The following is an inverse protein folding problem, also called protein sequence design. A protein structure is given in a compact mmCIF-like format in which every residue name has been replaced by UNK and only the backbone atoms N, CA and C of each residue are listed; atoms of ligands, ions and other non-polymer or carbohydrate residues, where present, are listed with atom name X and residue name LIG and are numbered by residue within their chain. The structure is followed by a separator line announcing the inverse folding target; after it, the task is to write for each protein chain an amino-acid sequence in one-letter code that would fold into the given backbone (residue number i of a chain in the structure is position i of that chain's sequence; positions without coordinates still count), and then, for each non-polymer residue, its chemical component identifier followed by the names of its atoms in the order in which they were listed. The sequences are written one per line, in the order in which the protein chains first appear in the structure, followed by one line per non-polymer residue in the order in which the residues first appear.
data_IF_169835426262
#
_entry.id   IF_169835426262
#
_cell.length_a   1.000
_cell.length_b   1.000
_cell.length_c   1.000
_cell.angle_alpha   90.00
_cell.angle_beta   90.00
_cell.angle_gamma   90.00
#
_symmetry.space_group_name_H-M   'P 1'
#
loop_
_entity.id
_entity.type
_entity.pdbx_description
1 polymer ?
#
# COMPACT_ATOMS: atom_id res chain seq x y z
N UNK A 1 6.13 2.82 -7.36
CA UNK A 1 6.76 0.99 -6.73
C UNK A 1 6.17 0.20 -7.61
N UNK A 2 7.52 -0.25 -7.86
CA UNK A 2 7.00 -1.86 -8.73
C UNK A 2 7.00 -2.69 -7.82
N UNK A 3 5.52 -3.30 -7.58
CA UNK A 3 5.28 -4.14 -7.03
C UNK A 3 5.41 -5.87 -7.81
N UNK A 4 5.92 -5.80 -9.00
CA UNK A 4 5.80 -6.65 -9.67
C UNK A 4 6.30 -6.54 -11.62
N UNK A 5 7.05 -7.23 -12.22
CA UNK A 5 7.68 -6.93 -13.41
C UNK A 5 9.08 -6.95 -13.71
N UNK A 6 9.53 -6.54 -14.69
CA UNK A 6 10.79 -6.32 -15.43
C UNK A 6 11.77 -5.75 -14.48
N UNK A 7 10.99 -4.43 -13.96
CA UNK A 7 11.79 -3.62 -12.52
C UNK A 7 12.01 -4.29 -11.42
N UNK A 8 10.90 -4.96 -10.96
CA UNK A 8 11.37 -5.54 -9.91
C UNK A 8 12.36 -6.43 -10.07
N UNK A 9 12.29 -7.65 -11.18
CA UNK A 9 13.30 -8.74 -11.39
C UNK A 9 14.73 -7.83 -11.50
N UNK A 10 14.96 -6.73 -12.07
CA UNK A 10 16.40 -5.91 -12.84
C UNK A 10 16.60 -4.88 -10.97
N UNK A 11 15.64 -4.78 -10.27
CA UNK A 11 16.38 -4.90 -8.45
C UNK A 11 16.27 -5.72 -7.60
N UNK A 12 15.72 -7.28 -7.95
CA UNK A 12 16.36 -8.50 -7.53
C UNK A 12 17.81 -9.09 -7.90
N UNK A 13 18.20 -8.55 -9.23
CA UNK A 13 19.43 -9.15 -9.71
C UNK A 13 20.15 -7.89 -9.07
N UNK A 14 20.23 -6.41 -9.04
CA UNK A 14 20.98 -5.53 -8.69
C UNK A 14 21.08 -5.68 -6.74
N UNK A 15 20.54 -6.30 -6.33
CA UNK A 15 20.31 -6.32 -4.70
C UNK A 15 21.24 -7.75 -4.40
N UNK A 16 20.79 -8.76 -5.26
CA UNK A 16 21.35 -9.80 -4.83
C UNK A 16 23.12 -9.59 -5.36
N UNK A 17 23.40 -8.82 -6.90
CA UNK A 17 24.64 -8.47 -6.90
C UNK A 17 25.60 -7.39 -5.76
N UNK A 18 25.11 -6.78 -4.90
CA UNK A 18 25.13 -5.64 -3.98
C UNK A 18 24.96 -6.54 -2.47
N UNK A 19 25.06 -7.72 -2.98
CA UNK A 19 25.59 -8.85 -1.63
C UNK A 19 24.57 -8.56 -0.74
N UNK A 20 23.08 -8.55 -1.29
CA UNK A 20 21.87 -8.67 -0.28
C UNK A 20 21.94 -10.38 0.57
N UNK A 21 21.47 -10.32 1.66
CA UNK A 21 21.32 -11.28 2.46
C UNK A 21 20.10 -11.41 3.24
N UNK A 22 19.52 -12.76 3.45
CA UNK A 22 20.19 -14.32 2.26
C UNK A 22 19.51 -13.31 0.89
N UNK A 23 20.34 -14.42 -0.20
CA UNK A 23 20.08 -14.18 -1.27
C UNK A 23 18.56 -14.21 -2.08
N UNK A 24 18.40 -13.05 -2.84
CA UNK A 24 16.80 -13.34 -2.89
C UNK A 24 16.57 -14.06 -4.74
N UNK A 25 15.19 -14.65 -4.30
CA UNK A 25 14.78 -15.12 -5.71
C UNK A 25 14.55 -14.02 -6.85
N UNK A 26 15.32 -14.09 -7.46
CA UNK A 26 14.94 -13.21 -8.71
C UNK A 26 13.60 -14.06 -9.75
N UNK A 27 12.73 -13.70 -8.92
CA UNK A 27 11.03 -13.72 -9.46
C UNK A 27 9.97 -12.26 -10.12
N UNK A 28 10.85 -11.16 -10.22
CA UNK A 28 10.42 -10.10 -10.70
C UNK A 28 9.05 -9.88 -9.75
N UNK A 29 9.13 -10.44 -8.82
CA UNK A 29 8.05 -10.06 -7.10
C UNK A 29 8.62 -9.08 -6.16
N UNK A 30 8.08 -7.95 -5.90
CA UNK A 30 8.48 -6.99 -4.29
C UNK A 30 7.10 -7.72 -3.29
N UNK A 31 8.12 -8.80 -2.70
CA UNK A 31 7.75 -9.78 -1.59
C UNK A 31 8.60 -8.81 -0.66
N UNK A 32 8.19 -9.38 0.96
CA UNK A 32 8.77 -9.23 2.29
C UNK A 32 10.77 -9.36 2.50
N UNK A 33 11.03 -10.28 1.05
CA UNK A 33 12.13 -10.72 1.08
C UNK A 33 12.97 -9.37 0.38
N UNK A 34 12.31 -9.26 -0.71
CA UNK A 34 12.88 -7.52 -1.95
C UNK A 34 12.49 -6.37 -0.95
N UNK A 35 11.83 -5.97 -0.04
CA UNK A 35 11.84 -4.77 0.77
C UNK A 35 12.82 -5.34 1.61
N UNK A 36 12.98 -6.04 2.31
CA UNK A 36 13.89 -5.99 3.41
C UNK A 36 15.49 -5.97 2.90
N UNK A 37 15.96 -6.23 1.89
CA UNK A 37 17.19 -6.45 1.21
C UNK A 37 17.05 -4.81 0.45
N UNK A 38 15.75 -4.04 0.14
CA UNK A 38 16.16 -2.89 -0.35
C UNK A 38 16.67 -1.99 0.99
N UNK A 39 15.93 -2.31 2.05
CA UNK A 39 15.74 -1.44 3.87
C UNK A 39 17.62 -2.03 3.94
N UNK A 40 17.93 -3.06 4.11
CA UNK A 40 19.37 -3.07 4.26
C UNK A 40 19.99 -2.46 3.39
N UNK A 41 20.23 -1.93 2.01
CA UNK A 41 20.73 -1.56 1.05
C UNK A 41 20.82 -0.51 1.12
N UNK A 42 19.73 0.16 1.42
CA UNK A 42 19.85 1.61 1.86
C UNK A 42 20.50 2.02 3.02
N UNK A 43 20.62 1.53 4.01
CA UNK A 43 21.22 1.63 5.60
C UNK A 43 22.79 1.71 5.23
N UNK A 44 23.11 0.98 4.28
CA UNK A 44 24.27 0.27 3.94
C UNK A 44 24.79 1.45 2.74
N UNK A 45 24.12 2.79 2.44
CA UNK A 45 24.74 3.15 0.92
C UNK A 45 24.22 4.69 1.08
N UNK A 46 24.07 4.98 2.58
CA UNK A 46 23.75 6.57 3.37
C UNK A 46 22.49 6.68 1.98
N UNK A 47 21.49 6.39 1.89
CA UNK A 47 20.19 6.89 1.22
C UNK A 47 19.02 6.74 2.64
N UNK A 48 17.93 7.31 2.63
CA UNK A 48 16.87 7.41 3.27
C UNK A 48 16.40 5.97 3.23
N UNK A 49 16.27 4.80 4.35
CA UNK A 49 16.09 3.83 4.59
C UNK A 49 14.67 3.95 4.86
N UNK A 50 14.16 4.13 3.59
CA UNK A 50 12.52 4.39 3.64
C UNK A 50 12.32 2.87 3.40
N UNK A 51 12.77 2.32 2.50
CA UNK A 51 12.34 1.19 1.36
C UNK A 51 11.34 0.95 0.18
N UNK A 52 11.60 2.81 -0.42
CA UNK A 52 11.62 2.67 -1.45
C UNK A 52 12.14 2.81 -2.60
N UNK A 53 12.32 2.42 -3.56
CA UNK A 53 13.53 2.30 -4.52
C UNK A 53 12.76 3.06 -5.33
N UNK A 54 13.42 4.33 -5.10
CA UNK A 54 13.73 6.09 -5.25
C UNK A 54 14.87 6.02 -6.71
N UNK A 55 15.16 7.29 -7.12
CA UNK A 55 16.10 7.50 -8.16
C UNK A 55 17.77 7.51 -7.26
N UNK A 56 17.66 7.93 -6.11
CA UNK A 56 18.90 7.91 -5.13
C UNK A 56 18.87 6.31 -4.99
N UNK A 57 18.25 5.18 -4.90
CA UNK A 57 18.29 3.92 -4.51
C UNK A 57 19.00 3.47 -5.94
N UNK A 58 17.93 3.84 -7.13
CA UNK A 58 18.91 2.99 -8.47
C UNK A 58 19.90 3.64 -8.59
N UNK A 59 20.43 4.70 -8.40
CA UNK A 59 21.98 5.48 -8.86
C UNK A 59 22.65 4.41 -7.89
N UNK A 60 22.36 4.31 -6.75
CA UNK A 60 23.54 3.48 -5.83
C UNK A 60 23.45 2.15 -6.10
N UNK A 61 22.58 1.50 -6.23
CA UNK A 61 22.81 0.18 -7.26
C UNK A 61 23.63 -0.35 -8.08
N UNK A 62 23.73 0.76 -9.02
CA UNK A 62 24.94 1.43 -10.24
C UNK A 62 23.95 1.31 -11.48
N UNK A 63 22.74 1.79 -11.35
CA UNK A 63 22.18 1.76 -12.76
C UNK A 63 22.92 3.57 -13.36
N UNK A 64 23.55 3.92 -13.78
CA UNK A 64 23.86 5.32 -14.38
C UNK A 64 23.13 5.28 -15.87
N UNK A 65 21.83 5.92 -15.86
CA UNK A 65 21.06 6.31 -16.70
C UNK A 65 20.86 8.48 -16.73
N UNK A 66 21.57 8.43 -17.48
CA UNK A 66 22.06 10.04 -17.76
C UNK A 66 20.73 10.81 -18.31
N UNK A 67 19.45 10.10 -17.81
CA UNK A 67 17.94 10.66 -17.82
C UNK A 67 17.82 11.21 -16.74
N UNK A 68 18.57 11.12 -15.55
CA UNK A 68 18.65 11.68 -14.43
C UNK A 68 19.37 12.95 -13.75
N UNK A 69 19.64 13.54 -14.50
CA UNK A 69 21.03 14.52 -14.38
C UNK A 69 20.03 16.24 -15.07
N UNK A 70 18.99 16.91 -14.10
CA UNK A 70 19.25 18.24 -14.38
C UNK A 70 19.15 18.73 -13.49
N UNK A 71 19.94 19.75 -12.90
CA UNK A 71 19.69 20.41 -11.61
C UNK A 71 18.81 21.41 -10.72
N UNK A 72 19.07 21.71 -9.60
CA UNK A 72 18.41 23.09 -9.52
C UNK A 72 19.75 23.62 -9.32
N UNK A 73 20.12 24.32 -10.02
CA UNK A 73 20.96 25.64 -10.18
C UNK A 73 20.07 27.02 -10.98
N UNK A 74 20.31 27.80 -10.12
CA UNK A 74 19.67 29.34 -10.56
C UNK A 74 19.72 29.78 -11.95
N UNK A 75 18.43 30.93 -12.28
CA UNK A 75 19.05 31.53 -13.32
C UNK A 75 18.95 31.74 -15.15
N UNK A 76 18.47 32.11 -15.66
CA UNK A 76 18.50 32.71 -17.05
C UNK A 76 18.28 32.32 -18.42
N UNK A 77 16.85 32.07 -18.60
CA UNK A 77 16.56 32.74 -20.18
C UNK A 77 16.10 31.61 -21.18
N UNK A 78 15.18 32.14 -22.08
CA UNK A 78 15.16 31.76 -23.57
C UNK A 78 14.15 30.51 -24.27
N UNK A 79 13.18 30.07 -24.09
CA UNK A 79 12.36 29.83 -25.01
C UNK A 79 12.82 28.83 -26.16
N UNK A 80 12.55 27.28 -26.02
CA UNK A 80 12.16 26.34 -27.05
C UNK A 80 11.12 25.85 -26.87
N UNK A 81 10.42 25.56 -28.18
CA UNK A 81 9.08 24.84 -28.14
C UNK A 81 9.45 23.02 -28.71
N UNK A 82 9.06 22.36 -28.14
CA UNK A 82 9.70 20.84 -28.72
C UNK A 82 8.15 20.05 -28.20
N UNK A 83 7.29 19.38 -29.44
CA UNK A 83 5.91 18.90 -28.85
C UNK A 83 6.07 17.56 -28.00
N UNK A 84 5.00 17.67 -27.75
CA UNK A 84 4.36 16.30 -26.73
C UNK A 84 4.42 14.83 -27.23
N UNK A 85 5.05 14.20 -26.09
CA UNK A 85 5.17 12.49 -26.69
C UNK A 85 5.61 12.09 -25.26
N UNK A 86 4.36 11.56 -25.14
CA UNK A 86 3.93 10.23 -23.76
C UNK A 86 4.72 10.49 -22.34
N UNK A 87 3.36 11.08 -21.49
CA UNK A 87 4.02 11.22 -20.14
C UNK A 87 3.62 9.23 -19.88
N UNK A 88 5.08 8.69 -19.23
CA UNK A 88 4.74 7.90 -18.50
C UNK A 88 4.81 8.15 -17.47
N UNK A 89 3.23 7.36 -16.89
CA UNK A 89 3.21 7.64 -15.17
C UNK A 89 3.56 7.08 -14.48
N UNK A 90 4.57 7.43 -13.88
CA UNK A 90 5.19 6.41 -12.75
C UNK A 90 4.47 6.86 -11.23
N UNK A 91 3.99 5.17 -11.28
CA UNK A 91 3.13 5.08 -9.86
C UNK A 91 3.91 4.71 -8.58
N UNK A 92 4.33 5.50 -7.73
CA UNK A 92 5.29 5.63 -7.03
C UNK A 92 5.73 6.57 -5.53
N UNK A 93 5.37 7.69 -6.19
CA UNK A 93 5.90 9.13 -5.17
C UNK A 93 4.45 10.41 -5.73
N UNK A 94 3.46 9.28 -5.88
CA UNK A 94 2.04 10.29 -6.26
C UNK A 94 1.33 10.88 -5.08
N UNK A 95 1.22 12.22 -5.11
CA UNK A 95 -0.34 12.37 -4.18
C UNK A 95 -1.30 11.88 -4.52
N UNK A 96 -1.65 11.11 -5.28
CA UNK A 96 -2.77 10.43 -5.64
C UNK A 96 -2.98 9.31 -4.73
N UNK A 97 -2.18 8.67 -3.65
CA UNK A 97 -2.89 8.69 -2.33
C UNK A 97 -2.89 9.27 -0.72
N UNK A 98 -3.94 8.95 0.05
CA UNK A 98 -4.20 9.42 1.15
C UNK A 98 -4.40 8.60 2.27
N UNK A 99 -3.72 8.64 3.22
CA UNK A 99 -4.27 8.17 4.51
C UNK A 99 -5.91 7.41 4.57
N UNK A 100 -6.68 6.60 5.19
CA UNK A 100 -7.35 6.48 5.30
C UNK A 100 -8.63 7.44 6.57
N UNK A 101 -7.70 8.26 7.17
CA UNK A 101 -8.13 8.86 8.27
C UNK A 101 -7.41 10.01 8.20
N UNK A 102 -8.23 11.17 8.82
CA UNK A 102 -7.78 13.37 9.05
C UNK A 102 -7.02 13.02 10.27
N UNK A 103 -6.82 11.82 10.93
CA UNK A 103 -5.72 11.90 11.81
C UNK A 103 -5.15 10.52 11.91
N UNK A 104 -3.68 10.17 12.58
CA UNK A 104 -3.13 8.91 13.17
C UNK A 104 -4.14 8.05 14.19
N UNK A 105 -4.07 6.88 14.10
CA UNK A 105 -4.36 6.05 15.06
C UNK A 105 -3.43 6.09 16.64
N UNK A 106 -3.84 6.25 18.05
CA UNK A 106 -3.43 6.13 18.83
C UNK A 106 -2.29 4.90 18.91
N UNK A 107 -2.52 3.86 18.65
CA UNK A 107 -1.85 2.55 18.50
C UNK A 107 -1.42 2.31 17.23
N UNK A 108 0.24 2.27 17.19
CA UNK A 108 0.95 1.32 16.09
C UNK A 108 0.04 0.27 15.35
N UNK A 109 0.10 0.53 14.12
CA UNK A 109 -0.78 -0.79 13.66
C UNK A 109 0.29 -1.72 12.65
N UNK A 110 1.16 -2.04 12.91
CA UNK A 110 2.94 -2.77 13.19
C UNK A 110 3.28 -3.56 14.45
N UNK A 111 2.56 -3.52 15.22
CA UNK A 111 2.65 -4.04 16.32
C UNK A 111 1.69 -5.03 16.80
N UNK A 112 1.72 -6.08 18.13
CA UNK A 112 0.58 -6.75 18.46
C UNK A 112 -0.29 -7.58 17.51
N UNK A 113 -1.75 -7.87 18.15
CA UNK A 113 -2.53 -8.46 17.43
C UNK A 113 -2.71 -7.68 16.32
N UNK A 114 -2.49 -6.35 15.97
CA UNK A 114 -3.50 -5.57 14.98
C UNK A 114 -2.14 -5.61 13.73
N UNK A 115 -0.81 -5.96 13.42
CA UNK A 115 0.03 -6.23 12.22
C UNK A 115 -0.64 -7.25 11.78
N UNK A 116 -0.11 -7.30 10.42
CA UNK A 116 -0.16 -8.32 8.98
C UNK A 116 1.07 -9.26 10.07
N UNK A 117 0.26 -10.73 9.29
CA UNK A 117 0.62 -11.62 9.89
C UNK A 117 0.78 -11.91 11.06
N UNK A 118 0.12 -11.79 12.02
CA UNK A 118 0.10 -11.39 13.65
C UNK A 118 -0.68 -12.91 14.04
N UNK A 119 -0.10 -13.75 14.52
CA UNK A 119 -0.89 -15.19 14.87
C UNK A 119 -1.97 -15.08 15.61
N UNK A 120 -3.22 -15.93 14.61
CA UNK A 120 -4.79 -16.20 15.31
C UNK A 120 -4.79 -17.69 15.03
N UNK A 121 -5.65 -17.72 16.20
CA UNK A 121 -6.10 -19.37 16.37
C UNK A 121 -5.42 -19.70 16.85
N UNK A 122 -4.18 -19.89 18.04
CA UNK A 122 -2.87 -20.43 18.44
C UNK A 122 -1.58 -20.15 17.70
N UNK A 123 -2.13 -19.82 16.32
CA UNK A 123 -0.84 -19.75 15.05
C UNK A 123 -1.30 -20.59 14.17
N UNK A 124 -2.36 -21.20 13.92
CA UNK A 124 -2.91 -21.71 12.83
C UNK A 124 -3.02 -20.98 11.51
N UNK A 125 -3.66 -19.87 11.95
CA UNK A 125 -4.24 -18.32 11.41
C UNK A 125 -3.28 -17.64 11.29
N UNK A 126 -3.01 -16.41 10.47
CA UNK A 126 -2.54 -15.41 10.04
C UNK A 126 -3.29 -14.50 9.99
N UNK A 127 -2.93 -12.72 10.88
CA UNK A 127 -3.96 -12.08 10.85
C UNK A 127 -3.19 -11.18 9.13
N UNK A 128 -4.83 -11.01 7.92
CA UNK A 128 -4.85 -10.93 6.63
C UNK A 128 -4.10 -9.14 6.45
N UNK A 129 -4.48 -8.48 7.55
CA UNK A 129 -4.57 -7.35 7.64
C UNK A 129 -3.70 -6.33 8.38
N UNK A 130 -4.37 -4.94 8.42
CA UNK A 130 -3.97 -3.91 9.39
C UNK A 130 -4.52 -3.66 10.00
N UNK A 131 -4.69 -3.44 11.34
CA UNK A 131 -6.00 -2.85 12.01
C UNK A 131 -5.58 -1.77 12.59
N UNK A 132 -6.73 -0.43 12.73
CA UNK A 132 -6.34 0.68 12.69
C UNK A 132 -7.48 1.43 13.46
N UNK A 133 -6.88 1.19 14.76
CA UNK A 133 -7.83 1.39 15.72
C UNK A 133 -8.17 3.35 15.92
N UNK A 134 -9.79 3.09 16.04
CA UNK A 134 -10.58 4.28 15.80
C UNK A 134 -11.79 4.05 16.97
N UNK A 135 -12.70 5.31 17.29
CA UNK A 135 -13.65 5.15 17.93
C UNK A 135 -14.80 4.60 16.78
N UNK A 136 -16.28 4.10 17.51
CA UNK A 136 -17.10 3.67 16.37
C UNK A 136 -17.93 5.57 15.32
N UNK A 137 -18.00 5.00 14.56
CA UNK A 137 -18.48 6.13 13.77
C UNK A 137 -17.86 7.21 13.27
N UNK A 138 -16.16 6.65 13.19
CA UNK A 138 -14.75 7.70 12.51
C UNK A 138 -15.62 7.66 11.23
N UNK A 139 -15.37 8.37 10.79
CA UNK A 139 -15.49 8.41 9.10
C UNK A 139 -13.83 7.70 8.31
N UNK A 140 -14.29 7.00 7.64
CA UNK A 140 -12.95 6.27 6.26
C UNK A 140 -13.03 6.78 4.98
N UNK A 141 -11.96 7.19 4.93
CA UNK A 141 -11.78 7.82 3.58
C UNK A 141 -11.14 6.91 2.60
N UNK A 142 -11.95 7.07 1.18
CA UNK A 142 -10.85 6.41 -0.16
C UNK A 142 -9.60 7.23 0.35
N UNK A 143 -8.48 5.86 0.10
CA UNK A 143 -7.45 5.83 0.07
C UNK A 143 -6.71 6.91 -1.40
N UNK A 144 -7.43 6.39 -2.46
CA UNK A 144 -7.22 6.99 -3.61
C UNK A 144 -8.76 7.09 -4.30
N UNK A 145 -8.49 7.55 -5.83
CA UNK A 145 -9.41 7.17 -6.43
C UNK A 145 -9.70 5.60 -7.17
N UNK A 146 -10.95 5.55 -6.77
CA UNK A 146 -11.30 4.40 -7.52
C UNK A 146 -12.57 3.61 -7.48
N UNK A 147 -12.61 2.03 -7.81
CA UNK A 147 -14.43 1.93 -8.23
C UNK A 147 -14.57 0.56 -7.14
N UNK A 148 -16.13 0.57 -7.25
CA UNK A 148 -16.28 -0.39 -6.17
C UNK A 148 -16.42 -2.14 -6.99
N UNK A 149 -15.64 -2.99 -6.58
CA UNK A 149 -15.30 -4.20 -6.93
C UNK A 149 -16.53 -4.77 -6.48
N UNK A 150 -16.52 -4.75 -4.85
CA UNK A 150 -17.80 -5.48 -4.31
C UNK A 150 -18.66 -4.44 -3.11
N UNK A 151 -19.52 -4.12 -3.38
CA UNK A 151 -20.36 -3.45 -2.17
C UNK A 151 -21.24 -3.93 -1.30
N UNK A 152 -21.08 -3.49 -0.18
CA UNK A 152 -21.22 -3.79 1.02
C UNK A 152 -21.86 -5.33 1.40
N UNK A 153 -21.12 -6.08 1.97
CA UNK A 153 -21.62 -7.30 2.78
C UNK A 153 -20.91 -7.36 4.11
N UNK A 154 -22.23 -8.42 4.41
CA UNK A 154 -21.59 -9.18 5.90
C UNK A 154 -19.95 -9.65 5.88
N UNK A 155 -19.01 -9.09 6.81
CA UNK A 155 -17.17 -9.44 6.69
C UNK A 155 -17.90 -10.10 8.41
N UNK A 156 -17.66 -9.53 9.64
CA UNK A 156 -17.18 -9.93 10.85
C UNK A 156 -17.88 -9.54 11.95
N UNK A 157 -18.35 -10.14 12.88
CA UNK A 157 -18.54 -9.76 14.48
C UNK A 157 -19.92 -8.50 14.36
N UNK A 158 -21.13 -8.85 13.51
CA UNK A 158 -21.49 -7.76 13.01
C UNK A 158 -21.50 -6.01 12.59
N UNK A 159 -19.90 -6.49 12.09
CA UNK A 159 -19.36 -5.05 11.00
C UNK A 159 -19.59 -5.70 9.15
N UNK A 160 -19.19 -4.84 8.62
CA UNK A 160 -19.18 -4.87 6.93
C UNK A 160 -18.26 -4.98 6.55
N UNK A 161 -17.52 -4.95 5.28
CA UNK A 161 -16.83 -4.31 4.42
C UNK A 161 -16.88 -3.84 2.92
N UNK A 162 -16.39 -3.49 2.17
CA UNK A 162 -16.12 -3.25 0.80
C UNK A 162 -15.31 -3.23 0.55
N UNK A 163 -14.81 -3.91 -1.35
CA UNK A 163 -13.72 -3.94 -1.89
C UNK A 163 -13.71 -2.76 -3.08
N UNK A 164 -12.81 -2.11 -3.13
CA UNK A 164 -12.24 -0.93 -3.78
C UNK A 164 -10.80 -1.30 -4.54
N UNK A 165 -11.06 -0.95 -5.46
CA UNK A 165 -10.24 -0.97 -6.77
C UNK A 165 -9.18 0.34 -6.97
N UNK A 166 -8.24 0.51 -6.82
CA UNK A 166 -7.59 1.41 -6.47
C UNK A 166 -6.47 1.33 -7.91
N UNK A 167 -6.38 1.49 -8.96
CA UNK A 167 -5.24 1.22 -10.00
C UNK A 167 -5.29 -0.14 -9.95
N UNK A 168 -3.47 -0.55 -9.24
CA UNK A 168 -3.34 -2.10 -9.80
C UNK A 168 -3.71 -2.60 -8.26
N UNK A 169 -3.97 -2.19 -7.23
CA UNK A 169 -4.47 -2.20 -5.92
C UNK A 169 -6.20 -2.76 -5.45
N UNK A 170 -6.01 -3.62 -5.17
CA UNK A 170 -7.54 -3.91 -4.67
C UNK A 170 -7.76 -4.42 -3.05
N UNK A 171 -8.06 -2.86 -2.58
CA UNK A 171 -8.41 -3.11 -1.16
C UNK A 171 -9.93 -3.41 -0.48
N UNK A 172 -9.98 -4.30 0.75
CA UNK A 172 -10.92 -4.25 1.57
C UNK A 172 -10.89 -3.72 2.98
N UNK A 173 -11.77 -2.64 2.99
CA UNK A 173 -12.12 -1.82 3.78
C UNK A 173 -12.96 -2.38 4.92
N UNK A 174 -12.58 -2.98 5.73
CA UNK A 174 -13.11 -4.08 6.56
C UNK A 174 -14.04 -3.53 7.77
N UNK A 175 -14.89 -3.95 8.67
CA UNK A 175 -15.05 -3.66 10.17
C UNK A 175 -15.41 -2.31 9.77
N UNK A 176 -16.33 -1.73 8.59
CA UNK A 176 -17.36 -1.01 8.66
C UNK A 176 -18.73 -0.75 9.36
N UNK A 177 -19.42 0.37 9.39
CA UNK A 177 -20.57 0.26 10.36
C UNK A 177 -21.41 -0.48 9.53
N UNK A 178 -22.87 -1.16 9.78
CA UNK A 178 -23.81 -1.23 8.71
C UNK A 178 -24.36 -0.34 8.72
N UNK A 179 -24.61 -0.49 7.12
CA UNK A 179 -25.35 1.06 6.34
C UNK A 179 -24.46 2.06 6.31
N UNK A 180 -23.54 2.24 6.60
CA UNK A 180 -22.76 3.33 6.75
C UNK A 180 -21.66 3.52 5.13
N UNK A 181 -21.85 2.66 4.29
CA UNK A 181 -21.14 3.02 3.30
C UNK A 181 -21.52 4.06 2.09
N UNK A 182 -21.32 5.09 2.03
CA UNK A 182 -21.44 5.93 0.77
C UNK A 182 -20.22 6.31 -0.49
N UNK A 183 -19.40 5.44 -0.79
CA UNK A 183 -18.46 5.59 -1.78
C UNK A 183 -19.48 5.89 -2.94
N UNK A 184 -20.24 5.34 -3.45
CA UNK A 184 -20.84 5.08 -4.68
C UNK A 184 -20.31 4.06 -5.15
N UNK A 185 -20.70 3.63 -7.02
CA UNK A 185 -20.19 2.83 -8.09
C UNK A 185 -18.40 3.42 -7.78
N UNK A 186 -18.04 4.60 -8.04
CA UNK A 186 -16.46 5.10 -8.38
C UNK A 186 -16.57 5.84 -6.98
N UNK A 187 -14.76 6.48 -6.62
CA UNK A 187 -14.98 7.12 -5.54
C UNK A 187 -13.62 8.22 -5.73
N UNK A 188 -13.28 8.90 -4.55
CA UNK A 188 -12.29 9.80 -5.29
C UNK A 188 -11.55 9.98 -4.33
N UNK A 189 -10.11 10.25 -4.49
CA UNK A 189 -9.24 10.54 -3.10
C UNK A 189 -9.63 11.12 -1.77
N UNK A 190 -9.59 10.89 -1.03
CA UNK A 190 -9.89 11.66 0.74
C UNK A 190 -11.65 11.33 0.40
N UNK A 191 -12.56 11.00 -0.31
CA UNK A 191 -14.09 10.73 -0.01
C UNK A 191 -14.36 9.83 0.81
N UNK A 192 -15.36 10.65 1.81
CA UNK A 192 -15.57 9.88 2.82
C UNK A 192 -16.61 8.53 2.38
N UNK A 193 -16.21 7.60 2.63
CA UNK A 193 -16.75 6.17 2.44
C UNK A 193 -17.77 5.24 3.09
N UNK A 194 -16.95 5.19 4.36
CA UNK A 194 -17.87 4.61 5.03
C UNK A 194 -17.30 5.29 6.57
N UNK A 195 -17.89 4.38 7.57
CA UNK A 195 -17.69 4.88 9.20
C UNK A 195 -17.03 3.49 9.70
N UNK A 196 -16.20 3.61 10.96
CA UNK A 196 -15.96 2.69 11.39
C UNK A 196 -16.82 1.75 12.65
N UNK A 197 -17.18 0.65 12.48
CA UNK A 197 -18.05 -0.43 12.87
C UNK A 197 -17.61 -0.58 14.61
N UNK A 198 -18.51 -1.44 15.16
CA UNK A 198 -18.27 -2.11 16.61
C UNK A 198 -18.47 -3.65 16.17
N UNK A 199 -17.38 -4.30 16.93
CA UNK A 199 -17.84 -5.40 16.51
C UNK A 199 -18.63 -5.93 17.63
N UNK A 200 -19.20 -6.69 17.99
CA UNK A 200 -19.64 -7.52 18.91
C UNK A 200 -18.48 -7.93 20.29
N UNK A 201 -17.70 -7.96 20.21
CA UNK A 201 -16.53 -7.56 21.08
C UNK A 201 -17.01 -6.29 22.14
N UNK A 202 -16.92 -5.46 21.41
CA UNK A 202 -17.21 -3.85 21.99
C UNK A 202 -15.80 -2.95 20.82
N UNK A 203 -14.96 -3.95 20.28
CA UNK A 203 -13.82 -2.91 19.87
C UNK A 203 -14.13 -2.48 18.49
N UNK A 204 -13.46 -1.69 18.09
CA UNK A 204 -13.82 -0.54 16.51
C UNK A 204 -12.62 -0.26 16.03
N UNK A 205 -12.42 -0.19 14.70
CA UNK A 205 -11.15 -0.13 13.82
C UNK A 205 -11.57 0.02 12.78
N UNK A 206 -10.95 0.53 12.01
CA UNK A 206 -10.74 -0.46 10.18
C UNK A 206 -9.59 -1.25 9.95
N UNK A 207 -10.34 -2.88 9.67
CA UNK A 207 -9.44 -3.61 9.01
C UNK A 207 -9.13 -3.42 7.85
N UNK A 208 -7.96 -3.49 7.60
CA UNK A 208 -7.38 -2.88 5.97
C UNK A 208 -6.92 -4.31 5.45
N UNK A 209 -7.41 -4.35 4.11
CA UNK A 209 -6.20 -5.68 3.51
C UNK A 209 -6.09 -5.31 2.32
N UNK A 210 -4.92 -5.37 1.90
CA UNK A 210 -4.24 -4.66 0.51
C UNK A 210 -4.03 -5.78 -0.42
N UNK A 211 -3.88 -5.96 -1.73
CA UNK A 211 -3.71 -7.20 -2.83
C UNK A 211 -3.11 -6.52 -3.56
N UNK A 212 -2.32 -7.17 -4.26
CA UNK A 212 -1.38 -6.84 -5.52
C UNK A 212 -2.25 -7.05 -6.83
N UNK A 213 -2.97 -7.76 -7.17
CA UNK A 213 -3.56 -7.91 -8.22
C UNK A 213 -5.14 -7.46 -8.33
N UNK A 214 -5.07 -6.19 -8.47
CA UNK A 214 -6.49 -5.45 -8.68
C UNK A 214 -7.21 -5.93 -9.54
N UNK A 215 -6.62 -6.31 -10.61
CA UNK A 215 -7.53 -6.51 -12.11
C UNK A 215 -8.46 -8.01 -11.63
N UNK A 216 -7.86 -8.88 -10.64
CA UNK A 216 -8.46 -10.11 -10.43
C UNK A 216 -9.90 -10.41 -9.97
N UNK A 217 -11.01 -11.20 -10.53
CA UNK A 217 -12.25 -11.21 -9.91
C UNK A 217 -12.17 -12.29 -9.14
N UNK A 218 -11.26 -13.16 -8.74
CA UNK A 218 -11.51 -13.81 -7.68
C UNK A 218 -11.12 -13.51 -6.10
N UNK A 219 -12.29 -14.91 -5.60
CA UNK A 219 -12.91 -13.97 -4.18
C UNK A 219 -11.24 -13.89 -3.30
N UNK A 220 -11.62 -12.76 -2.42
CA UNK A 220 -11.00 -12.37 -1.59
C UNK A 220 -10.74 -13.31 -0.60
N UNK A 221 -11.32 -14.18 -0.12
CA UNK A 221 -11.03 -15.26 0.46
C UNK A 221 -11.28 -16.38 0.39
N UNK A 222 -9.62 -17.03 0.74
CA UNK A 222 -9.22 -18.52 0.17
C UNK A 222 -8.42 -19.08 1.24
N UNK A 223 -7.73 -19.97 0.76
CA UNK A 223 -6.87 -20.99 1.79
C UNK A 223 -5.94 -20.22 2.38
N UNK A 224 -5.00 -21.14 2.89
CA UNK A 224 -3.45 -21.02 3.36
C UNK A 224 -3.79 -20.12 4.77
N UNK A 225 -3.16 -20.08 5.53
CA UNK A 225 -2.62 -19.31 6.66
C UNK A 225 -3.58 -18.09 6.86
N UNK A 226 -3.69 -17.47 5.85
CA UNK A 226 -3.97 -15.88 6.06
C UNK A 226 -5.64 -16.08 5.63
N UNK A 227 -6.40 -17.49 5.07
CA UNK A 227 -7.37 -17.34 4.68
C UNK A 227 -8.00 -16.32 3.69
N UNK A 228 -7.23 -16.35 3.11
CA UNK A 228 -7.38 -15.06 1.54
C UNK A 228 -6.56 -15.44 0.43
N UNK A 229 -7.14 -14.58 -0.35
CA UNK A 229 -6.51 -15.12 -1.67
C UNK A 229 -4.87 -14.73 -1.67
N UNK A 230 -3.97 -15.23 -2.85
CA UNK A 230 -2.62 -15.66 -2.46
C UNK A 230 -1.93 -14.37 -2.95
N UNK A 231 -2.70 -13.59 -3.23
CA UNK A 231 -1.81 -11.88 -4.01
C UNK A 231 -1.82 -10.91 -2.55
N UNK A 232 -2.84 -11.07 -1.23
CA UNK A 232 -2.55 -10.81 0.29
C UNK A 232 -1.32 -10.30 0.16
N UNK A 233 -0.96 -8.65 0.51
CA UNK A 233 -0.14 -8.31 0.80
C UNK A 233 -0.45 -7.22 2.40
N UNK A 234 0.97 -6.86 3.35
CA UNK A 234 1.41 -6.45 4.22
C UNK A 234 0.70 -4.94 4.16
N UNK A 235 -0.38 -4.76 4.23
CA UNK A 235 -0.61 -2.73 4.24
C UNK A 235 0.07 -2.04 5.25
N UNK A 236 1.32 -2.46 5.85
CA UNK A 236 2.32 -1.28 6.85
C UNK A 236 2.93 -0.43 5.57
N UNK A 237 3.36 -1.06 4.68
CA UNK A 237 4.25 0.10 3.95
C UNK A 237 3.70 1.11 3.33
N UNK A 238 2.58 0.72 2.67
CA UNK A 238 1.47 1.56 1.70
C UNK A 238 0.93 2.82 3.11
N UNK A 239 0.72 1.98 4.44
CA UNK A 239 0.04 2.83 5.54
C UNK A 239 1.33 4.19 5.89
N UNK A 240 2.50 3.00 5.96
CA UNK A 240 3.57 4.07 6.13
C UNK A 240 3.81 5.52 5.14
N UNK A 241 3.57 4.98 3.56
CA UNK A 241 3.74 6.28 3.18
C UNK A 241 2.41 6.97 3.26
N UNK A 242 1.44 6.53 3.08
CA UNK A 242 0.13 7.37 3.17
C UNK A 242 -0.20 8.34 4.63
N UNK A 243 0.47 8.26 5.45
CA UNK A 243 0.86 8.68 6.90
C UNK A 243 0.82 10.20 6.69
N UNK A 244 2.15 10.46 5.81
CA UNK A 244 2.12 11.96 5.49
C UNK A 244 0.73 12.68 4.48
N UNK A 245 -0.07 12.29 4.05
CA UNK A 245 -0.79 13.11 2.98
C UNK A 245 -2.06 12.22 3.94
N UNK A 246 -2.55 13.52 4.41
CA UNK A 246 -3.98 12.75 5.32
C UNK A 246 -5.06 13.65 4.79
N UNK A 247 -6.23 12.81 4.30
CA UNK A 247 -7.42 13.70 3.93
C UNK A 247 -7.92 14.86 4.19
N UNK A 248 -8.28 16.24 3.70
CA UNK A 248 -8.28 17.31 4.37
C UNK A 248 -10.07 17.38 4.65
N UNK A 249 -10.82 17.76 5.34
CA UNK A 249 -12.34 17.89 6.00
C UNK A 249 -12.29 19.47 4.91
#
# INVERSE_FOLDING_TARGET
MFTKGKDVLKLQQLLNKNGAFPKLVEDGSFGKNTYNAVKIFQQRSEVEDDGIVGPRTWLQLGIQDSSAITPLVSSTDSNLTIPESSKVVIAGSDESFCFPFTKLPLKSWTNGGRQFGAPRSGGTRKHAGCDLIFPPGTPIHAVADGILVRGPYYFYSGTYAVEIRHGNLLLRYGEIASGSYTGGASVKKGQVIAKVGTLGSGSSMLHLEVYTNGSSTASLSGGGSFKRRADVTDPAPYLNMWKTNLPRT
#
